data_IF_699828292050
#
_entry.id   IF_699828292050
#
_cell.length_a   1.000
_cell.length_b   1.000
_cell.length_c   1.000
_cell.angle_alpha   90.00
_cell.angle_beta   90.00
_cell.angle_gamma   90.00
#
_symmetry.space_group_name_H-M   'P 1'
#
loop_
_entity.id
_entity.type
_entity.pdbx_description
1 polymer ?
#
# COMPACT_ATOMS: atom_id res chain seq x y z
N UNK A 1 -0.12 -7.10 15.58
CA UNK A 1 0.88 -7.34 14.39
C UNK A 1 2.51 -7.86 14.53
N UNK A 2 3.27 -6.91 15.56
CA UNK A 2 4.30 -7.20 16.15
C UNK A 2 4.84 -8.52 16.51
N UNK A 3 4.00 -9.05 17.63
CA UNK A 3 3.73 -10.14 18.45
C UNK A 3 3.17 -11.23 17.50
N UNK A 4 2.98 -11.01 16.82
CA UNK A 4 2.86 -12.36 15.67
C UNK A 4 3.48 -12.47 14.21
N UNK A 5 4.75 -11.22 14.20
CA UNK A 5 6.03 -11.10 13.39
C UNK A 5 5.13 -10.90 11.48
N UNK A 6 4.45 -9.82 12.44
CA UNK A 6 3.71 -9.58 10.83
C UNK A 6 4.20 -7.84 10.62
N UNK A 7 5.14 -7.40 9.70
CA UNK A 7 4.91 -6.37 9.63
C UNK A 7 3.70 -4.91 8.78
N UNK A 8 3.77 -3.86 9.95
CA UNK A 8 3.08 -3.06 9.61
C UNK A 8 3.66 -1.70 8.66
N UNK A 9 2.64 -1.79 7.49
CA UNK A 9 2.68 -0.69 6.26
C UNK A 9 1.38 0.14 7.19
N UNK A 10 1.79 1.55 7.03
CA UNK A 10 0.78 2.67 7.19
C UNK A 10 -0.07 2.94 5.74
N UNK A 11 -1.33 2.84 5.04
CA UNK A 11 -1.86 3.49 4.29
C UNK A 11 -2.17 5.22 4.88
N UNK A 12 -1.50 6.76 4.41
CA UNK A 12 -1.72 7.78 4.60
C UNK A 12 -2.07 8.66 3.42
N UNK A 13 -3.30 9.25 4.10
CA UNK A 13 -3.63 10.16 2.60
C UNK A 13 -3.63 11.54 2.88
N UNK A 14 -3.53 12.35 2.24
CA UNK A 14 -3.13 13.99 2.68
C UNK A 14 -4.08 14.64 2.97
N UNK A 15 -5.41 13.81 3.36
CA UNK A 15 -6.78 14.59 3.54
C UNK A 15 -7.36 15.32 2.72
N UNK A 16 -6.68 15.47 1.53
CA UNK A 16 -7.10 16.00 0.16
C UNK A 16 -8.48 15.55 -0.70
N UNK A 17 -9.43 15.73 0.33
CA UNK A 17 -11.27 15.19 0.04
C UNK A 17 -12.25 15.91 1.46
N UNK A 18 -11.39 16.55 2.27
CA UNK A 18 -12.04 16.81 3.59
C UNK A 18 -11.63 18.85 3.58
N UNK A 19 -12.85 19.28 3.45
CA UNK A 19 -13.05 21.23 2.54
C UNK A 19 -12.96 21.51 3.78
N UNK A 20 -13.06 21.39 5.27
CA UNK A 20 -12.61 22.02 6.35
C UNK A 20 -10.98 21.67 6.61
N UNK A 21 -10.55 20.44 6.53
CA UNK A 21 -9.00 20.05 6.59
C UNK A 21 -8.02 20.84 6.16
N UNK A 22 -8.47 20.57 4.28
CA UNK A 22 -7.41 21.57 2.97
C UNK A 22 -7.76 22.67 3.22
N UNK A 23 -8.69 23.49 4.10
CA UNK A 23 -8.70 24.89 4.49
C UNK A 23 -7.71 24.93 5.67
N UNK A 24 -8.16 24.55 6.67
CA UNK A 24 -7.39 24.61 7.91
C UNK A 24 -5.71 24.27 7.93
N UNK A 25 -5.46 23.09 6.91
CA UNK A 25 -4.09 22.91 6.99
C UNK A 25 -3.36 23.88 5.54
N UNK A 26 -4.08 24.51 5.15
CA UNK A 26 -3.14 25.39 3.70
C UNK A 26 -3.25 24.66 2.97
N UNK A 27 -3.45 23.51 2.55
CA UNK A 27 -3.41 23.07 0.92
C UNK A 27 -3.64 24.14 0.50
N UNK A 28 -5.34 24.43 0.51
CA UNK A 28 -5.36 25.57 -1.07
C UNK A 28 -4.63 26.57 -0.92
N UNK A 29 -3.68 27.28 -0.19
CA UNK A 29 -2.91 28.53 -0.46
C UNK A 29 -2.27 27.80 -1.53
N UNK A 30 -1.67 29.45 -2.20
CA UNK A 30 -0.66 28.99 -3.67
C UNK A 30 0.80 28.48 -2.82
N UNK A 31 1.09 29.13 -1.67
CA UNK A 31 1.84 28.66 -0.40
C UNK A 31 1.87 27.55 0.15
N UNK A 32 2.25 26.30 -0.58
CA UNK A 32 2.10 25.02 0.43
C UNK A 32 2.75 24.66 1.73
N UNK A 33 3.65 26.04 2.01
CA UNK A 33 4.78 25.02 2.87
C UNK A 33 3.87 25.35 4.39
N UNK A 34 3.44 25.26 4.63
CA UNK A 34 2.33 25.39 6.04
C UNK A 34 1.95 23.83 5.99
N UNK A 35 1.30 23.79 5.07
CA UNK A 35 0.68 22.20 4.77
C UNK A 35 1.82 20.98 4.62
N UNK A 36 2.66 21.42 4.16
CA UNK A 36 4.06 20.54 3.96
C UNK A 36 4.59 20.36 5.57
N UNK A 37 4.46 21.31 6.09
CA UNK A 37 5.08 21.38 7.35
C UNK A 37 4.32 20.92 8.36
N UNK A 38 2.99 21.00 8.28
CA UNK A 38 1.91 19.84 9.10
C UNK A 38 2.41 18.58 8.79
N UNK A 39 2.23 18.40 7.58
CA UNK A 39 2.99 16.37 7.12
C UNK A 39 3.42 16.06 7.67
N UNK A 40 5.21 16.77 7.48
CA UNK A 40 6.21 16.75 7.63
C UNK A 40 6.38 16.53 9.54
N UNK A 41 5.24 17.24 10.50
CA UNK A 41 5.64 17.14 11.81
C UNK A 41 4.71 15.86 12.30
N UNK A 42 3.51 15.62 11.52
CA UNK A 42 2.66 14.53 11.94
C UNK A 42 4.05 13.36 11.15
N UNK A 43 4.54 13.06 10.14
CA UNK A 43 5.16 11.95 10.43
C UNK A 43 6.47 11.31 11.04
N UNK A 44 6.85 12.40 11.37
CA UNK A 44 8.25 13.08 12.50
C UNK A 44 7.14 12.54 14.05
N UNK A 45 5.64 12.77 14.36
CA UNK A 45 5.20 12.75 15.82
C UNK A 45 4.69 10.89 15.29
N UNK A 46 4.55 10.51 14.39
CA UNK A 46 3.68 8.96 14.01
C UNK A 46 5.63 8.08 14.20
N UNK A 47 6.72 8.47 13.72
CA UNK A 47 8.09 8.18 13.64
C UNK A 47 9.00 7.62 15.36
N UNK A 48 8.55 8.93 16.12
CA UNK A 48 9.45 8.85 17.52
C UNK A 48 8.30 8.23 18.22
N UNK A 49 6.95 8.36 18.14
CA UNK A 49 5.67 7.52 18.89
C UNK A 49 5.79 5.83 18.56
N UNK A 50 6.32 5.76 17.78
CA UNK A 50 5.61 4.43 16.93
C UNK A 50 7.40 3.66 16.70
N UNK A 51 8.34 3.78 16.27
CA UNK A 51 9.67 3.72 15.72
C UNK A 51 9.58 2.74 15.07
N UNK A 52 10.56 1.73 15.16
CA UNK A 52 10.70 0.27 14.15
C UNK A 52 9.15 -0.22 14.52
N UNK A 53 7.44 0.24 14.84
CA UNK A 53 6.98 -0.89 15.06
C UNK A 53 6.24 -0.73 13.98
N UNK A 54 6.46 0.46 12.89
CA UNK A 54 6.06 0.78 11.61
C UNK A 54 7.28 0.44 10.69
N UNK A 55 6.88 -0.30 9.30
CA UNK A 55 7.94 -1.06 8.88
C UNK A 55 7.66 -0.43 7.29
N UNK A 56 6.60 0.72 7.35
CA UNK A 56 6.80 1.56 5.78
C UNK A 56 5.86 2.25 5.63
N UNK A 57 5.18 2.98 4.73
CA UNK A 57 4.22 3.93 4.46
C UNK A 57 3.64 3.55 3.17
N UNK A 58 2.63 3.21 2.33
CA UNK A 58 1.54 3.82 1.41
C UNK A 58 0.76 5.05 1.06
N UNK A 59 1.29 6.31 0.20
CA UNK A 59 0.90 7.71 0.52
C UNK A 59 -0.23 7.40 -0.60
N UNK A 60 -1.12 8.07 -0.51
CA UNK A 60 -2.12 8.44 -1.19
C UNK A 60 -2.55 9.57 -1.72
N UNK A 61 -3.42 10.05 -2.62
CA UNK A 61 -3.89 11.75 -3.17
C UNK A 61 -2.07 12.82 -3.00
N UNK A 62 -1.36 12.08 -3.53
CA UNK A 62 0.11 13.24 -3.55
C UNK A 62 -0.21 14.46 -4.24
N UNK A 63 0.83 15.29 -3.81
CA UNK A 63 0.73 16.60 -4.40
C UNK A 63 1.46 16.48 -5.11
N UNK A 64 2.18 16.56 -7.10
CA UNK A 64 2.97 16.87 -7.50
C UNK A 64 4.31 17.00 -7.17
N UNK A 65 4.07 18.57 -6.58
CA UNK A 65 5.16 19.20 -6.62
C UNK A 65 5.60 19.30 -4.74
N UNK A 66 4.95 17.95 -4.22
CA UNK A 66 5.66 18.04 -2.91
C UNK A 66 6.62 17.91 -2.43
N UNK A 67 7.40 18.50 -1.05
CA UNK A 67 9.13 17.99 -1.24
C UNK A 67 9.37 16.74 -0.49
N UNK A 68 9.45 16.21 -1.49
CA UNK A 68 9.68 14.59 -1.61
C UNK A 68 11.05 14.30 -0.59
N UNK A 69 11.60 14.96 -0.76
CA UNK A 69 12.71 14.35 0.02
C UNK A 69 12.66 14.83 1.42
N UNK A 70 12.08 16.10 1.63
CA UNK A 70 11.81 16.50 3.11
C UNK A 70 10.66 15.14 4.04
N UNK A 71 9.94 15.14 3.03
CA UNK A 71 8.80 14.00 3.49
C UNK A 71 9.64 13.20 4.11
N UNK A 72 10.01 12.51 3.12
CA UNK A 72 11.28 11.31 2.81
C UNK A 72 11.74 11.03 4.02
N UNK A 73 12.51 11.97 4.22
CA UNK A 73 13.18 11.78 5.77
C UNK A 73 12.77 11.85 7.01
N UNK A 74 11.46 13.09 6.97
CA UNK A 74 10.63 12.36 7.97
C UNK A 74 9.89 11.10 8.35
N UNK A 75 9.41 10.28 7.00
CA UNK A 75 9.24 8.87 6.93
C UNK A 75 10.40 7.94 7.79
N UNK A 76 11.79 8.31 7.80
CA UNK A 76 12.92 7.77 8.74
C UNK A 76 12.79 8.10 10.09
N UNK A 77 12.13 8.59 10.23
CA UNK A 77 12.43 9.24 12.14
C UNK A 77 11.92 8.48 12.85
N UNK A 78 12.90 7.93 13.48
CA UNK A 78 12.10 6.81 14.62
C UNK A 78 12.88 5.13 14.07
N UNK A 79 12.91 5.02 12.86
CA UNK A 79 13.08 3.62 12.01
C UNK A 79 13.83 4.50 10.17
N UNK A 80 15.26 4.08 10.10
CA UNK A 80 15.67 4.11 9.34
C UNK A 80 15.66 3.49 7.96
N UNK A 81 15.35 2.40 8.15
CA UNK A 81 14.57 1.10 7.72
C UNK A 81 13.43 1.19 6.98
N UNK A 82 12.33 2.28 7.60
CA UNK A 82 11.05 2.09 6.70
C UNK A 82 10.88 2.45 5.46
N UNK A 83 10.21 1.30 4.70
CA UNK A 83 9.68 1.91 3.17
C UNK A 83 8.90 2.41 2.87
N UNK A 84 8.78 3.38 1.74
CA UNK A 84 8.01 4.42 1.29
C UNK A 84 7.52 4.30 -0.23
N UNK A 85 6.02 4.07 -0.22
CA UNK A 85 5.42 4.32 -1.70
C UNK A 85 4.75 5.52 -1.84
N UNK A 86 4.85 6.62 -2.84
CA UNK A 86 4.11 7.68 -3.19
C UNK A 86 2.95 7.23 -4.49
N UNK A 87 2.01 6.87 -4.16
CA UNK A 87 0.56 6.42 -5.27
C UNK A 87 1.31 7.27 -6.62
N UNK A 88 1.30 6.54 -7.73
CA UNK A 88 1.25 7.53 -9.14
C UNK A 88 0.11 6.55 -9.65
N UNK A 89 -0.74 5.98 -8.81
CA UNK A 89 -1.72 4.60 -9.41
C UNK A 89 -1.00 4.16 -10.73
N UNK A 90 -1.64 3.70 -11.60
CA UNK A 90 -0.22 2.72 -12.06
C UNK A 90 0.45 3.45 -13.06
N UNK A 91 1.21 4.49 -12.82
CA UNK A 91 1.73 5.36 -13.51
C UNK A 91 2.99 4.93 -13.43
N UNK A 92 3.85 5.63 -13.90
CA UNK A 92 5.93 5.81 -14.08
C UNK A 92 5.79 6.22 -12.53
N UNK A 93 7.30 6.26 -11.83
CA UNK A 93 7.63 6.88 -10.90
C UNK A 93 7.77 8.10 -10.97
N UNK A 94 7.65 9.01 -10.13
CA UNK A 94 7.98 10.35 -10.20
C UNK A 94 9.35 10.99 -9.59
N UNK A 95 9.74 10.57 -8.30
CA UNK A 95 10.85 10.75 -7.73
C UNK A 95 11.51 9.38 -7.37
N UNK A 96 12.32 9.95 -6.85
CA UNK A 96 13.53 8.42 -6.35
C UNK A 96 13.16 8.98 -4.80
N UNK A 97 12.70 9.68 -3.98
CA UNK A 97 12.61 9.39 -2.75
C UNK A 97 11.44 8.20 -2.68
N UNK A 98 11.62 7.39 -2.53
CA UNK A 98 10.59 6.22 -2.72
C UNK A 98 11.57 4.28 -2.98
N UNK A 99 11.16 3.55 -1.96
CA UNK A 99 11.38 2.27 -2.29
C UNK A 99 10.86 1.33 -3.22
N UNK A 100 9.53 1.37 -3.07
CA UNK A 100 9.16 0.30 -3.50
C UNK A 100 7.20 1.34 -4.57
N UNK A 101 7.21 0.03 -5.67
CA UNK A 101 6.14 0.76 -6.27
C UNK A 101 4.44 1.11 -5.42
N UNK A 102 3.75 1.69 -5.62
CA UNK A 102 2.59 1.89 -5.36
C UNK A 102 1.60 0.68 -5.80
N UNK A 103 1.56 0.29 -7.17
CA UNK A 103 0.82 -0.16 -8.25
C UNK A 103 -0.96 -0.24 -7.70
N UNK A 104 -1.26 0.40 -7.54
CA UNK A 104 -3.06 0.46 -7.39
C UNK A 104 -3.81 -0.11 -9.11
N UNK A 105 -3.66 -1.39 -8.87
CA UNK A 105 -4.29 -2.42 -9.95
C UNK A 105 -5.42 -2.40 -9.87
N UNK A 106 -6.28 -1.61 -8.08
CA UNK A 106 -7.92 -2.24 -8.54
C UNK A 106 -8.14 -3.29 -8.50
N UNK A 107 -9.50 -3.60 -9.04
CA UNK A 107 -10.37 -4.79 -9.80
C UNK A 107 -9.72 -5.63 -10.50
N UNK A 108 -8.26 -6.21 -10.80
CA UNK A 108 -7.52 -6.32 -11.60
C UNK A 108 -6.51 -7.17 -11.86
N UNK A 109 -6.19 -8.29 -12.14
CA UNK A 109 -5.32 -9.27 -11.70
C UNK A 109 -3.93 -8.64 -12.71
N UNK A 110 -3.26 -7.82 -12.46
CA UNK A 110 -2.25 -7.23 -13.28
C UNK A 110 -0.25 -7.78 -13.24
N UNK A 111 0.08 -7.80 -13.85
CA UNK A 111 1.07 -8.44 -13.66
C UNK A 111 1.98 -7.71 -14.75
N UNK A 112 2.81 -6.61 -14.37
CA UNK A 112 3.36 -5.45 -15.19
C UNK A 112 4.71 -6.33 -15.94
N UNK A 113 5.41 -5.84 -17.16
CA UNK A 113 6.57 -6.59 -17.27
C UNK A 113 7.38 -6.43 -16.82
N UNK A 114 8.76 -7.35 -16.64
CA UNK A 114 10.00 -6.56 -16.09
C UNK A 114 10.30 -5.76 -16.20
N UNK A 115 10.73 -5.34 -17.47
CA UNK A 115 11.30 -4.32 -18.30
C UNK A 115 10.59 -3.41 -17.51
N UNK A 116 9.32 -2.99 -16.82
CA UNK A 116 8.76 -1.78 -16.69
C UNK A 116 9.76 -1.31 -15.04
N UNK A 117 10.11 -2.46 -14.07
CA UNK A 117 10.97 -2.48 -13.12
C UNK A 117 12.63 -1.99 -13.10
N UNK A 118 13.10 -2.81 -14.57
CA UNK A 118 14.34 -2.99 -14.65
C UNK A 118 15.17 -1.41 -14.55
N UNK A 119 16.42 -1.23 -14.66
CA UNK A 119 16.74 0.08 -14.82
C UNK A 119 16.80 0.79 -15.41
N UNK A 120 16.45 2.31 -15.89
CA UNK A 120 15.74 2.80 -16.90
C UNK A 120 14.38 2.72 -17.18
N UNK A 121 13.91 1.88 -16.41
CA UNK A 121 12.02 1.53 -16.42
C UNK A 121 11.57 2.59 -15.80
N UNK A 122 9.90 2.56 -16.33
CA UNK A 122 9.35 3.61 -15.72
C UNK A 122 9.03 3.43 -14.30
N UNK A 123 8.85 2.32 -13.71
CA UNK A 123 9.53 2.08 -12.37
C UNK A 123 10.23 1.18 -12.09
N UNK A 124 11.90 1.92 -12.37
CA UNK A 124 13.13 1.76 -12.32
C UNK A 124 13.88 0.85 -10.89
N UNK A 125 14.17 0.50 -10.63
CA UNK A 125 15.22 0.67 -9.14
C UNK A 125 14.24 0.61 -7.83
N UNK A 126 12.91 0.60 -7.91
CA UNK A 126 12.11 0.34 -6.96
C UNK A 126 11.79 -1.21 -6.86
N UNK A 127 11.00 -2.03 -5.27
CA UNK A 127 10.64 -3.07 -5.43
C UNK A 127 9.73 -3.10 -5.90
N UNK A 128 9.63 -4.37 -6.96
CA UNK A 128 8.21 -4.65 -7.47
C UNK A 128 6.90 -4.62 -6.25
N UNK A 129 6.05 -4.00 -6.45
CA UNK A 129 4.48 -3.97 -5.86
C UNK A 129 3.44 -3.79 -6.68
N UNK A 130 2.47 -3.97 -5.92
CA UNK A 130 0.86 -3.96 -6.27
C UNK A 130 -0.54 -4.05 -5.40
N UNK A 131 -1.53 -3.56 -5.01
CA UNK A 131 -2.62 -3.23 -4.66
C UNK A 131 -3.42 -3.65 -5.29
N UNK A 132 -4.64 -4.98 -5.41
CA UNK A 132 -5.41 -5.28 -6.28
C UNK A 132 -6.60 -5.58 -4.64
N UNK A 133 -8.01 -5.53 -5.42
CA UNK A 133 -9.49 -4.88 -4.46
C UNK A 133 -9.59 -6.97 -4.48
N UNK A 134 -10.12 -7.46 -3.18
CA UNK A 134 -10.35 -8.86 -3.54
C UNK A 134 -12.30 -8.80 -3.32
N UNK A 135 -12.55 -8.06 -3.17
CA UNK A 135 -14.32 -7.44 -2.83
C UNK A 135 -14.85 -6.53 -2.97
N UNK A 136 -14.86 -5.59 -2.39
CA UNK A 136 -15.12 -4.07 -2.34
C UNK A 136 -14.22 -3.14 -2.93
N UNK A 137 -14.69 -2.01 -3.61
CA UNK A 137 -13.64 -1.01 -4.63
C UNK A 137 -13.05 -0.20 -3.44
N UNK A 138 -11.46 -0.39 -2.86
CA UNK A 138 -10.92 0.49 -1.97
C UNK A 138 -11.30 0.18 -0.67
N UNK A 139 -12.77 0.63 -0.07
CA UNK A 139 -13.46 0.78 1.11
C UNK A 139 -14.91 0.40 1.75
N UNK A 140 -14.79 -0.90 2.42
CA UNK A 140 -16.44 -0.82 2.63
C UNK A 140 -17.46 0.79 2.99
N UNK A 141 -17.54 1.47 1.92
CA UNK A 141 -18.71 2.51 2.22
C UNK A 141 -19.82 2.79 2.38
N UNK A 142 -20.32 1.97 2.79
CA UNK A 142 -22.13 2.15 2.77
C UNK A 142 -22.86 1.23 4.54
N UNK A 143 -23.11 2.24 5.27
CA UNK A 143 -23.30 1.33 6.41
C UNK A 143 -24.72 0.30 6.33
N UNK A 144 -24.53 -0.97 6.65
CA UNK A 144 -25.55 -1.71 6.97
C UNK A 144 -25.61 -2.39 5.77
N UNK A 145 -24.87 -2.37 4.67
CA UNK A 145 -24.76 -3.42 3.97
C UNK A 145 -23.78 -4.37 3.89
N UNK A 146 -24.02 -5.73 3.13
CA UNK A 146 -22.82 -6.49 2.82
C UNK A 146 -21.85 -6.27 2.36
N UNK A 147 -20.52 -7.00 2.78
CA UNK A 147 -19.13 -6.37 2.16
C UNK A 147 -19.68 -7.35 0.48
N UNK A 148 -19.61 -6.66 -0.61
CA UNK A 148 -19.28 -7.33 -1.95
C UNK A 148 -18.54 -8.86 -1.96
N UNK A 149 -19.22 -9.55 -2.74
CA UNK A 149 -18.42 -11.76 -2.80
C UNK A 149 -17.52 -11.04 -3.69
N UNK A 150 -16.41 -11.98 -3.38
CA UNK A 150 -14.86 -11.83 -4.00
C UNK A 150 -15.12 -11.60 -5.40
N UNK A 151 -14.13 -10.86 -6.22
CA UNK A 151 -13.99 -10.47 -7.58
C UNK A 151 -13.41 -11.58 -8.12
N UNK A 152 -12.82 -12.35 -7.63
CA UNK A 152 -12.09 -13.72 -8.25
C UNK A 152 -12.01 -15.06 -7.72
N UNK A 153 -12.10 -15.47 -8.45
CA UNK A 153 -12.48 -17.64 -7.88
C UNK A 153 -10.85 -17.58 -7.11
N UNK A 154 -10.93 -18.46 -5.85
CA UNK A 154 -9.49 -18.89 -5.32
C UNK A 154 -8.45 -19.16 -6.32
N UNK A 155 -8.98 -20.31 -7.15
CA UNK A 155 -8.00 -20.44 -8.41
C UNK A 155 -7.30 -19.61 -8.77
N UNK A 156 -8.04 -17.96 -9.33
CA UNK A 156 -7.30 -17.04 -10.17
C UNK A 156 -6.36 -16.22 -9.46
N UNK A 157 -6.64 -16.15 -7.98
CA UNK A 157 -5.76 -15.58 -7.15
C UNK A 157 -4.33 -16.42 -6.63
N UNK A 158 -4.80 -17.98 -6.50
CA UNK A 158 -3.29 -18.55 -6.15
C UNK A 158 -2.64 -18.86 -7.93
N UNK A 159 -2.90 -18.93 -8.72
CA UNK A 159 -2.07 -18.65 -9.57
C UNK A 159 -1.73 -17.23 -10.28
N UNK A 160 -2.60 -16.21 -10.06
CA UNK A 160 -1.84 -15.38 -10.10
C UNK A 160 -0.86 -14.67 -9.22
N UNK A 161 -0.76 -14.92 -7.53
CA UNK A 161 0.18 -14.86 -6.59
C UNK A 161 1.62 -15.73 -6.74
N UNK A 162 0.99 -16.92 -7.44
CA UNK A 162 2.34 -17.77 -8.12
C UNK A 162 2.37 -16.90 -9.16
N UNK A 163 2.53 -16.21 -10.29
CA UNK A 163 3.15 -15.43 -11.43
C UNK A 163 3.93 -14.45 -10.87
N UNK A 164 3.37 -13.47 -9.45
CA UNK A 164 3.60 -12.72 -8.80
C UNK A 164 4.83 -13.14 -8.52
N UNK A 165 5.03 -14.07 -7.27
CA UNK A 165 6.19 -14.93 -6.74
C UNK A 165 7.24 -14.80 -7.46
N UNK A 166 6.99 -15.72 -8.82
CA UNK A 166 7.94 -15.69 -9.93
C UNK A 166 8.22 -14.53 -10.61
N UNK A 167 8.30 -13.47 -10.73
CA UNK A 167 8.21 -12.00 -11.49
C UNK A 167 8.83 -11.38 -9.87
N UNK A 168 9.51 -12.13 -8.68
CA UNK A 168 9.54 -10.83 -7.30
C UNK A 168 8.12 -9.63 -7.36
N UNK A 169 6.93 -9.60 -7.41
CA UNK A 169 6.06 -9.28 -7.61
C UNK A 169 5.29 -9.39 -6.18
N UNK A 170 5.06 -8.07 -5.13
CA UNK A 170 4.95 -8.29 -4.03
C UNK A 170 3.52 -8.06 -4.19
N UNK A 171 2.41 -8.61 -3.78
CA UNK A 171 0.83 -7.76 -3.68
C UNK A 171 0.30 -7.85 -2.27
N UNK A 172 0.10 -6.48 -2.19
CA UNK A 172 -1.02 -6.09 -0.94
C UNK A 172 -2.33 -6.40 -1.59
N UNK A 173 -3.38 -7.33 -1.12
CA UNK A 173 -4.68 -7.50 -1.22
C UNK A 173 -5.52 -6.93 -0.19
N UNK A 174 -6.34 -6.33 -1.02
CA UNK A 174 -6.97 -5.19 0.11
C UNK A 174 -8.23 -6.22 0.10
N UNK A 175 -9.28 -6.29 1.63
CA UNK A 175 -10.48 -6.50 1.91
C UNK A 175 -11.05 -5.34 2.47
N UNK A 176 -12.53 -5.61 2.26
CA UNK A 176 -13.58 -4.74 2.82
C UNK A 176 -13.19 -5.48 4.08
N UNK A 177 -13.80 -4.06 5.07
CA UNK A 177 -13.75 -4.32 6.62
C UNK A 177 -14.90 -3.45 7.14
N UNK A 178 -16.16 -3.99 7.76
CA UNK A 178 -17.22 -3.27 8.42
C UNK A 178 -16.82 -2.38 9.23
N UNK A 179 -17.23 -1.27 9.98
CA UNK A 179 -16.65 -0.72 11.22
C UNK A 179 -17.00 -1.16 12.11
N UNK A 180 -17.27 -2.25 12.39
CA UNK A 180 -17.47 -3.42 13.64
C UNK A 180 -15.79 -4.08 13.35
N UNK A 181 -15.30 -4.00 12.53
CA UNK A 181 -14.45 -5.28 12.49
C UNK A 181 -13.97 -5.94 11.77
N UNK A 182 -15.37 -6.89 10.92
CA UNK A 182 -15.56 -7.72 10.46
C UNK A 182 -15.01 -7.83 8.81
N UNK A 183 -14.86 -8.50 8.24
CA UNK A 183 -14.31 -9.10 6.97
C UNK A 183 -15.36 -10.42 5.86
N UNK A 184 -15.53 -10.18 5.03
CA UNK A 184 -16.10 -11.26 3.89
C UNK A 184 -15.52 -12.39 4.61
N UNK A 185 -16.80 -13.39 5.14
CA UNK A 185 -16.56 -15.05 5.49
C UNK A 185 -16.04 -15.81 4.21
N UNK A 186 -16.89 -15.22 3.24
CA UNK A 186 -15.65 -15.73 1.91
C UNK A 186 -14.44 -15.22 1.28
N UNK A 187 -14.45 -13.98 1.13
CA UNK A 187 -12.93 -13.54 1.39
C UNK A 187 -11.48 -14.12 1.93
N UNK A 188 -12.55 -14.56 3.33
CA UNK A 188 -11.53 -14.57 4.12
C UNK A 188 -11.13 -16.26 4.13
N UNK A 189 -11.88 -17.43 3.84
CA UNK A 189 -11.83 -18.56 3.53
C UNK A 189 -11.23 -18.20 2.18
N UNK A 190 -11.36 -17.86 1.51
CA UNK A 190 -10.31 -17.79 0.26
C UNK A 190 -9.15 -17.00 0.54
N UNK A 191 -9.00 -16.38 1.50
CA UNK A 191 -7.42 -16.31 1.70
C UNK A 191 -6.47 -17.44 2.58
N UNK A 192 -7.50 -18.02 3.29
CA UNK A 192 -6.91 -19.02 3.80
C UNK A 192 -6.52 -20.52 2.94
N UNK A 193 -7.08 -20.45 2.00
CA UNK A 193 -6.79 -21.34 0.82
C UNK A 193 -5.60 -20.87 0.16
N UNK A 194 -5.52 -19.93 0.11
CA UNK A 194 -4.98 -18.84 -0.83
C UNK A 194 -3.07 -19.62 0.09
N UNK A 195 -2.93 -18.99 1.56
CA UNK A 195 -2.68 -19.14 2.52
C UNK A 195 -1.80 -20.32 2.98
N UNK A 196 -2.72 -21.31 2.88
CA UNK A 196 -2.54 -23.75 2.67
C UNK A 196 -1.75 -23.86 1.42
N UNK A 197 -2.04 -23.73 0.47
CA UNK A 197 -1.13 -23.73 -0.86
C UNK A 197 -0.17 -22.85 -0.93
N UNK A 198 0.62 -21.67 -0.46
CA UNK A 198 1.82 -20.86 -1.03
C UNK A 198 2.74 -21.65 0.15
N UNK A 199 2.28 -22.00 1.55
CA UNK A 199 2.69 -22.79 2.57
C UNK A 199 3.22 -24.01 2.03
N UNK A 200 2.65 -24.73 1.58
CA UNK A 200 2.80 -26.19 1.18
C UNK A 200 3.74 -26.50 -0.04
N UNK A 201 3.73 -25.15 -0.87
CA UNK A 201 4.68 -25.34 -2.09
C UNK A 201 6.32 -24.79 -1.70
N UNK A 202 6.26 -23.61 -0.40
CA UNK A 202 7.59 -23.30 -0.30
C UNK A 202 8.11 -24.57 0.66
N UNK A 203 7.33 -25.04 1.50
CA UNK A 203 8.11 -26.21 2.23
C UNK A 203 8.48 -27.67 0.98
N UNK A 204 7.57 -27.97 0.24
CA UNK A 204 7.97 -28.57 -1.18
C UNK A 204 9.14 -28.39 -1.90
N UNK A 205 9.34 -27.01 -1.79
CA UNK A 205 10.56 -26.39 -2.55
C UNK A 205 11.89 -25.97 -1.57
N UNK A 206 11.79 -26.81 -0.62
CA UNK A 206 12.97 -26.15 0.46
C UNK A 206 13.28 -24.65 0.40
N UNK A 207 12.41 -23.96 0.35
CA UNK A 207 12.85 -22.13 0.48
C UNK A 207 12.33 -22.06 1.78
N UNK A 208 12.99 -21.63 2.47
CA UNK A 208 12.18 -21.01 4.16
C UNK A 208 12.96 -19.51 4.03
#
# INVERSE_FOLDING_TARGET
LQERGIPLILYFHHGVGDSEWVKAAGFLSQDKSGFFKIERDILTEIGIRYGKKIAGYWFDDRYPLQPFEELYKATKVGNPERIVAWNSWILPKTTEFQEYYAGEFGGALVNPPASFFAEGGSAGDLQPHGLIFLDDPWQHGYPNTDIAPPLFTTQQIIDYVKACIAQKLVITMNMGITQDGKVSPETLEQMKALRRTIREDSNASGVN
#
